data_IF_031295908627
#
_entry.id   IF_031295908627
#
_cell.length_a   1.000
_cell.length_b   1.000
_cell.length_c   1.000
_cell.angle_alpha   90.00
_cell.angle_beta   90.00
_cell.angle_gamma   90.00
#
_symmetry.space_group_name_H-M   'P 1'
#
loop_
_entity.id
_entity.type
_entity.pdbx_description
1 polymer ?
#
# COMPACT_ATOMS: atom_id res chain seq x y z
N UNK A 1 4.07 9.53 14.83
CA UNK A 1 3.94 8.44 15.41
C UNK A 1 2.23 8.15 15.58
N UNK A 2 1.70 8.93 14.19
CA UNK A 2 0.40 8.67 14.25
C UNK A 2 -0.51 8.67 12.70
N UNK A 3 -1.07 8.21 12.71
CA UNK A 3 -2.29 8.01 11.16
C UNK A 3 -3.18 8.41 11.67
N UNK A 4 -3.77 10.03 10.59
CA UNK A 4 -4.88 10.73 10.75
C UNK A 4 -5.87 10.27 9.88
N UNK A 5 -7.01 10.65 9.93
CA UNK A 5 -7.65 11.00 8.69
C UNK A 5 -8.39 12.00 9.10
N UNK A 6 -8.76 13.00 8.22
CA UNK A 6 -9.73 14.32 8.04
C UNK A 6 -11.15 14.22 7.39
N UNK A 7 -12.38 13.80 8.11
CA UNK A 7 -13.43 13.21 8.02
C UNK A 7 -14.26 14.70 7.98
N UNK A 8 -15.11 14.84 6.46
CA UNK A 8 -16.20 15.55 6.37
C UNK A 8 -17.56 14.54 6.29
N UNK A 9 -18.70 15.56 7.32
CA UNK A 9 -20.16 15.30 6.49
C UNK A 9 -20.67 15.92 5.92
N UNK A 10 -20.63 17.42 5.58
CA UNK A 10 -20.87 18.21 4.67
C UNK A 10 -20.83 18.56 3.54
N UNK A 11 -20.06 18.00 2.58
CA UNK A 11 -20.28 17.67 1.36
C UNK A 11 -18.62 18.51 1.13
N UNK A 12 -17.57 18.11 1.66
CA UNK A 12 -16.08 18.84 2.35
C UNK A 12 -16.33 20.44 2.76
N UNK A 13 -17.15 21.33 3.22
CA UNK A 13 -17.46 22.01 3.66
C UNK A 13 -16.55 22.09 5.44
N UNK A 14 -16.75 21.22 6.32
CA UNK A 14 -15.79 21.16 6.57
C UNK A 14 -15.27 19.91 7.20
N UNK A 15 -14.38 19.78 7.98
CA UNK A 15 -13.26 18.53 7.98
C UNK A 15 -13.36 18.77 10.10
N UNK A 16 -13.05 16.95 10.44
CA UNK A 16 -12.99 16.92 11.65
C UNK A 16 -11.57 16.14 11.38
N UNK A 17 -10.46 15.99 11.93
CA UNK A 17 -9.15 15.10 12.16
C UNK A 17 -9.56 14.20 13.10
N UNK A 18 -9.15 12.48 13.04
CA UNK A 18 -9.85 11.76 13.31
C UNK A 18 -8.31 10.91 13.39
N UNK A 19 -7.95 9.82 14.64
CA UNK A 19 -6.68 9.37 14.95
C UNK A 19 -7.14 7.84 14.00
N UNK A 20 -6.34 7.60 12.97
CA UNK A 20 -6.52 5.67 12.86
C UNK A 20 -5.83 5.45 13.77
N UNK A 21 -4.53 5.75 13.67
CA UNK A 21 -3.99 4.67 15.02
C UNK A 21 -3.19 5.77 16.02
N UNK A 22 -3.10 5.84 16.91
CA UNK A 22 -1.88 6.37 17.36
C UNK A 22 -1.15 5.28 18.17
N UNK A 23 0.30 5.16 18.26
CA UNK A 23 0.69 4.06 18.58
C UNK A 23 1.14 4.87 19.71
N UNK A 24 2.30 3.72 20.92
CA UNK A 24 2.50 4.46 22.01
C UNK A 24 3.89 4.75 21.76
N UNK A 25 4.55 3.57 20.90
CA UNK A 25 6.02 4.12 21.10
C UNK A 25 6.65 5.11 20.06
N UNK A 26 6.87 6.16 20.08
CA UNK A 26 6.78 7.30 19.38
C UNK A 26 7.99 7.50 19.06
N UNK A 27 9.20 6.56 19.22
CA UNK A 27 10.46 6.25 18.21
C UNK A 27 9.55 5.42 16.72
N UNK A 28 8.62 4.72 16.67
CA UNK A 28 7.31 4.41 15.07
C UNK A 28 6.95 5.83 14.28
N UNK A 29 7.33 6.00 12.99
CA UNK A 29 7.59 6.89 12.55
C UNK A 29 6.36 6.01 11.14
N UNK A 30 5.00 6.52 10.73
CA UNK A 30 4.12 6.55 9.11
C UNK A 30 4.28 7.46 8.71
N UNK A 31 5.41 8.09 9.29
CA UNK A 31 4.86 9.39 7.58
C UNK A 31 6.08 8.85 6.42
N UNK A 32 5.92 8.04 5.97
CA UNK A 32 6.42 7.50 4.54
C UNK A 32 5.43 7.57 3.42
N UNK A 33 6.09 7.84 2.51
CA UNK A 33 5.03 7.69 1.44
C UNK A 33 4.72 6.66 0.99
N UNK A 34 3.65 6.04 0.47
CA UNK A 34 2.26 7.15 1.06
C UNK A 34 1.25 6.57 1.99
N UNK A 35 0.27 6.94 2.63
CA UNK A 35 -1.05 6.71 3.04
C UNK A 35 -1.83 7.02 2.56
N UNK A 36 -2.79 5.35 2.30
CA UNK A 36 -4.02 5.30 1.43
C UNK A 36 -5.04 5.21 2.26
N UNK A 37 -6.09 5.72 1.35
CA UNK A 37 -7.64 5.25 2.02
C UNK A 37 -8.21 4.51 0.66
N UNK A 38 -9.36 3.79 1.12
CA UNK A 38 -10.67 2.93 0.15
C UNK A 38 -11.70 3.06 1.18
N UNK A 39 -12.74 2.87 0.14
CA UNK A 39 -14.11 2.46 1.13
C UNK A 39 -15.33 1.61 0.32
N UNK A 40 -15.70 0.74 0.78
CA UNK A 40 -16.11 -0.32 0.11
C UNK A 40 -17.79 0.00 -0.12
N UNK A 41 -18.22 -0.41 -0.44
CA UNK A 41 -19.49 -0.49 -0.58
C UNK A 41 -20.80 0.01 0.28
N UNK A 42 -20.48 -0.85 1.09
CA UNK A 42 -20.92 -0.58 2.56
C UNK A 42 -20.69 0.34 3.54
N UNK A 43 -19.86 1.26 2.97
CA UNK A 43 -19.06 2.31 3.89
C UNK A 43 -18.22 1.96 4.57
N UNK A 44 -17.57 1.01 4.58
CA UNK A 44 -16.31 0.58 5.54
C UNK A 44 -15.51 1.47 4.74
N UNK A 45 -14.71 1.91 5.57
CA UNK A 45 -13.23 2.83 5.49
C UNK A 45 -12.00 1.99 5.72
N UNK A 46 -11.47 1.86 5.20
CA UNK A 46 -9.60 1.25 5.31
C UNK A 46 -8.67 2.76 5.18
N UNK A 47 -7.77 2.13 5.70
CA UNK A 47 -6.74 3.35 5.62
C UNK A 47 -5.69 2.35 5.58
N UNK A 48 -4.51 1.96 4.85
CA UNK A 48 -3.34 1.49 4.27
C UNK A 48 -2.00 2.44 4.94
N UNK A 49 -1.29 2.25 5.23
CA UNK A 49 0.11 3.02 5.71
C UNK A 49 1.20 2.05 5.96
N UNK A 50 2.99 2.70 5.92
CA UNK A 50 3.88 1.73 6.63
C UNK A 50 4.56 2.42 7.88
N UNK A 51 5.47 2.06 8.42
CA UNK A 51 6.24 2.39 8.87
C UNK A 51 7.79 2.40 8.65
N UNK A 52 7.96 2.74 7.37
CA UNK A 52 9.34 2.07 6.47
C UNK A 52 9.24 0.80 6.39
N UNK A 53 8.73 0.00 6.66
CA UNK A 53 9.44 -1.55 6.07
C UNK A 53 8.09 -2.10 6.48
N UNK A 54 7.26 -2.32 7.75
CA UNK A 54 6.08 -2.93 7.70
C UNK A 54 4.78 -2.17 7.09
N UNK A 55 4.32 -2.92 6.30
CA UNK A 55 2.77 -2.57 5.47
C UNK A 55 1.30 -3.07 6.63
N UNK A 56 0.90 -1.55 6.90
CA UNK A 56 -0.45 -1.86 7.91
C UNK A 56 -1.88 -1.77 7.25
N UNK A 57 -2.95 -2.57 7.35
CA UNK A 57 -4.16 -1.54 7.32
C UNK A 57 -4.98 -1.61 8.68
N UNK A 58 -5.83 -0.68 8.97
CA UNK A 58 -7.14 -0.50 9.81
C UNK A 58 -8.39 -0.24 9.30
N UNK A 59 -9.61 -0.77 9.41
CA UNK A 59 -10.64 -0.15 8.93
C UNK A 59 -11.58 0.76 10.08
N UNK A 60 -12.98 0.92 9.57
CA UNK A 60 -13.75 1.34 10.79
C UNK A 60 -15.21 1.36 9.35
N UNK A 61 -16.35 0.94 10.24
CA UNK A 61 -17.27 0.87 9.94
C UNK A 61 -18.18 1.72 10.10
N UNK A 62 -17.90 2.76 11.19
CA UNK A 62 -18.59 4.16 11.65
C UNK A 62 -18.12 5.59 10.92
N UNK A 63 -17.70 5.07 9.46
CA UNK A 63 -17.61 6.40 8.92
C UNK A 63 -16.05 7.14 9.21
N UNK A 64 -15.08 6.35 10.11
CA UNK A 64 -14.17 6.95 10.54
C UNK A 64 -13.97 7.33 11.89
N UNK A 65 -14.40 7.35 12.38
CA UNK A 65 -14.63 7.85 14.35
C UNK A 65 -14.56 6.76 14.84
N UNK A 66 -14.49 5.50 14.84
CA UNK A 66 -13.54 4.55 15.82
C UNK A 66 -12.69 3.33 14.13
N UNK A 67 -11.43 2.85 14.74
CA UNK A 67 -10.84 2.10 14.05
C UNK A 67 -10.48 0.90 14.51
N UNK A 68 -10.36 0.11 13.75
CA UNK A 68 -9.70 -1.84 14.16
C UNK A 68 -7.73 -1.75 13.51
N UNK A 69 -7.42 -2.04 14.56
CA UNK A 69 -5.87 -2.13 14.36
C UNK A 69 -5.12 -1.26 14.94
N UNK A 70 -3.71 -0.87 14.38
CA UNK A 70 -2.64 -1.98 13.31
C UNK A 70 -3.18 -3.35 13.47
N UNK A 71 -2.86 -3.28 11.72
CA UNK A 71 -2.92 -5.15 11.57
C UNK A 71 -2.07 -5.05 10.74
N UNK A 72 -1.00 -5.67 10.43
CA UNK A 72 0.55 -5.55 9.36
C UNK A 72 -0.57 -7.01 8.17
N UNK A 73 -0.18 -6.26 7.29
CA UNK A 73 -0.59 -7.34 6.10
C UNK A 73 0.98 -7.98 5.38
N UNK A 74 1.88 -7.14 5.31
CA UNK A 74 3.27 -7.76 4.15
C UNK A 74 3.70 -8.61 5.06
N UNK A 75 3.96 -10.11 4.75
CA UNK A 75 5.14 -11.13 5.12
C UNK A 75 5.83 -11.39 4.36
N UNK A 76 6.87 -12.68 4.65
CA UNK A 76 8.06 -13.26 4.00
C UNK A 76 7.11 -13.31 2.23
N UNK A 77 7.73 -13.70 1.26
CA UNK A 77 9.24 -13.12 1.28
C UNK A 77 9.32 -11.21 1.29
N UNK A 78 8.29 -10.74 1.40
CA UNK A 78 8.27 -8.91 1.41
C UNK A 78 8.40 -8.64 2.72
N UNK A 79 9.92 -8.83 2.98
CA UNK A 79 10.49 -8.29 4.69
C UNK A 79 10.21 -6.99 5.15
N UNK A 80 10.62 -6.02 3.41
CA UNK A 80 10.52 -4.55 3.70
C UNK A 80 8.83 -4.41 2.67
N UNK A 81 8.16 -3.23 3.17
CA UNK A 81 6.87 -2.66 2.06
C UNK A 81 6.97 -1.32 2.13
N UNK A 82 6.77 -0.43 1.35
CA UNK A 82 6.53 0.70 1.39
C UNK A 82 5.77 1.13 -0.11
N UNK A 83 5.02 2.71 0.32
CA UNK A 83 4.50 3.05 -0.84
C UNK A 83 3.35 2.14 -1.04
N UNK A 84 2.31 2.44 -0.02
CA UNK A 84 1.08 1.72 -0.13
C UNK A 84 -0.12 2.10 -1.33
N UNK A 85 -0.61 1.22 -1.65
CA UNK A 85 -1.78 1.64 -2.37
C UNK A 85 -3.16 0.87 -2.48
N UNK A 86 -4.30 1.10 -1.81
CA UNK A 86 -5.49 0.08 -2.31
C UNK A 86 -6.90 0.23 -3.14
N UNK A 87 -7.65 -0.55 -3.13
CA UNK A 87 -8.61 -0.32 -3.84
C UNK A 87 -10.09 -1.38 -3.00
N UNK A 88 -10.96 -0.82 -2.66
CA UNK A 88 -11.84 -1.70 -1.98
C UNK A 88 -13.14 -2.06 -2.83
N UNK A 89 -14.18 -2.39 -2.69
CA UNK A 89 -15.72 -2.48 -3.47
C UNK A 89 -16.13 -2.94 -2.83
N UNK A 90 -17.04 -4.68 -2.87
CA UNK A 90 -18.12 -4.93 -2.35
C UNK A 90 -17.72 -5.05 -0.76
N UNK A 91 -18.68 -5.50 -0.09
CA UNK A 91 -18.38 -5.01 1.65
C UNK A 91 -17.25 -5.98 2.00
N UNK A 92 -16.64 -5.48 2.79
CA UNK A 92 -15.10 -6.68 2.87
C UNK A 92 -14.12 -6.64 2.17
N UNK A 93 -14.41 -6.55 0.85
CA UNK A 93 -13.67 -6.58 -0.42
C UNK A 93 -12.38 -4.95 -0.58
N UNK A 94 -11.19 -6.09 -0.07
CA UNK A 94 -9.92 -4.95 -0.33
C UNK A 94 -8.96 -5.21 -0.36
N UNK A 95 -7.86 -4.99 -1.95
CA UNK A 95 -6.86 -5.24 -2.69
C UNK A 95 -6.29 -4.22 -2.21
N UNK A 96 -4.57 -4.33 -1.77
CA UNK A 96 -3.70 -3.66 -1.05
C UNK A 96 -2.13 -3.71 -2.58
N UNK A 97 -1.46 -2.85 -2.43
CA UNK A 97 -0.54 -2.90 -3.63
C UNK A 97 0.62 -2.24 -2.57
N UNK A 98 2.02 -2.99 -2.79
CA UNK A 98 3.20 -1.92 -2.55
C UNK A 98 4.36 -2.10 -3.20
N UNK A 99 5.40 -1.44 -3.01
CA UNK A 99 6.87 -2.05 -3.54
C UNK A 99 7.46 -2.46 -2.38
N UNK A 100 7.52 -3.90 -2.61
CA UNK A 100 8.66 -5.01 -1.57
C UNK A 100 9.80 -5.43 -2.01
N UNK A 101 10.41 -5.16 -0.81
CA UNK A 101 11.72 -6.15 -0.77
C UNK A 101 11.80 -7.66 0.15
N UNK A 102 12.76 -8.52 -0.04
CA UNK A 102 13.06 -9.62 1.57
C UNK A 102 14.26 -8.86 1.69
N UNK A 103 14.84 -8.10 1.22
CA UNK A 103 15.71 -6.84 2.46
C UNK A 103 15.48 -6.32 3.34
N UNK A 104 15.86 -7.07 4.36
CA UNK A 104 15.86 -5.82 5.77
C UNK A 104 16.75 -6.56 6.27
N UNK A 105 17.69 -5.86 7.48
CA UNK A 105 18.83 -5.88 8.64
C UNK A 105 18.30 -4.94 9.52
N UNK A 106 16.97 -4.44 9.47
CA UNK A 106 16.93 -4.17 10.86
C UNK A 106 17.35 -3.02 11.55
N UNK A 107 18.41 -2.17 10.53
CA UNK A 107 18.93 -0.92 10.63
C UNK A 107 19.50 0.36 9.85
N UNK A 108 18.90 -0.10 8.55
CA UNK A 108 18.85 0.44 7.04
C UNK A 108 17.71 0.53 7.29
N UNK A 109 17.70 2.28 6.65
CA UNK A 109 16.35 2.43 5.90
C UNK A 109 16.51 2.31 4.59
N UNK A 110 15.54 1.87 4.12
CA UNK A 110 14.95 1.90 2.36
C UNK A 110 15.50 2.70 1.59
N UNK A 111 15.82 3.95 2.19
CA UNK A 111 16.60 4.64 1.16
C UNK A 111 18.19 4.57 0.86
N UNK A 112 18.79 3.84 2.28
CA UNK A 112 20.16 3.42 1.91
C UNK A 112 20.39 1.63 1.80
N UNK A 113 19.37 1.31 1.00
CA UNK A 113 19.69 0.15 0.83
C UNK A 113 20.57 -0.78 -0.27
N UNK A 114 21.34 -1.60 -0.14
CA UNK A 114 22.57 -2.03 -0.87
C UNK A 114 22.08 -2.10 -2.39
N UNK A 115 22.50 -2.33 -3.16
CA UNK A 115 22.17 -2.77 -4.51
C UNK A 115 22.25 -3.95 -5.00
N UNK A 116 21.85 -4.80 -3.91
CA UNK A 116 21.63 -6.05 -3.98
C UNK A 116 19.79 -5.85 -3.40
N UNK A 117 19.53 -5.03 -3.06
CA UNK A 117 17.79 -5.39 -2.19
C UNK A 117 17.24 -5.09 -4.16
N UNK A 118 16.36 -6.11 -4.13
CA UNK A 118 15.45 -6.37 -5.42
C UNK A 118 13.90 -5.97 -4.54
N UNK A 119 13.35 -5.18 -5.87
CA UNK A 119 12.45 -4.69 -5.20
C UNK A 119 11.34 -5.51 -6.41
N UNK A 120 10.07 -5.54 -5.91
CA UNK A 120 9.09 -6.40 -6.70
C UNK A 120 7.81 -5.57 -6.14
N UNK A 121 6.30 -5.33 -7.21
CA UNK A 121 5.29 -4.74 -6.85
C UNK A 121 4.32 -6.24 -6.01
N UNK A 122 4.06 -6.44 -5.03
CA UNK A 122 3.51 -7.28 -4.07
C UNK A 122 1.99 -6.77 -4.66
N UNK A 123 0.88 -7.97 -4.99
CA UNK A 123 -0.34 -7.66 -4.47
C UNK A 123 -0.66 -8.55 -3.21
N UNK A 124 -1.87 -8.33 -2.86
CA UNK A 124 -2.27 -8.69 -1.74
C UNK A 124 -4.04 -8.35 -1.51
N UNK A 125 -4.83 -9.45 -1.06
CA UNK A 125 -6.03 -9.26 -1.68
C UNK A 125 -6.90 -10.35 -0.70
N UNK A 126 -8.02 -9.33 0.07
CA UNK A 126 -9.02 -10.14 1.54
C UNK A 126 -10.49 -9.90 1.31
N UNK A 127 -11.28 -10.56 0.95
CA UNK A 127 -12.39 -11.07 0.66
C UNK A 127 -13.23 -10.39 1.81
N UNK A 128 -13.04 -10.71 3.37
CA UNK A 128 -13.93 -10.26 4.12
C UNK A 128 -12.57 -9.43 5.44
N UNK A 129 -11.83 -8.41 4.94
CA UNK A 129 -11.01 -7.41 5.43
C UNK A 129 -12.21 -6.40 6.50
N UNK A 130 -12.89 -6.15 6.65
CA UNK A 130 -13.91 -5.70 7.74
C UNK A 130 -14.31 -6.23 8.57
N UNK A 131 -13.55 -7.64 8.66
CA UNK A 131 -13.59 -8.68 10.46
C UNK A 131 -11.88 -8.66 10.72
N UNK A 132 -11.75 -8.13 11.49
CA UNK A 132 -10.76 -8.73 12.84
C UNK A 132 -10.10 -10.04 12.63
N UNK A 133 -9.03 -10.45 12.57
CA UNK A 133 -8.24 -11.81 12.24
C UNK A 133 -8.57 -12.39 10.43
N UNK A 134 -8.75 -12.03 9.74
CA UNK A 134 -8.97 -12.51 8.34
C UNK A 134 -7.52 -12.07 7.91
N UNK A 135 -7.37 -12.81 6.83
CA UNK A 135 -6.54 -12.91 6.56
C UNK A 135 -6.37 -12.71 5.12
N UNK A 136 -5.24 -12.08 4.38
CA UNK A 136 -4.50 -11.40 2.93
C UNK A 136 -3.98 -12.66 2.76
N UNK A 137 -4.27 -13.07 1.22
CA UNK A 137 -3.36 -13.91 0.31
C UNK A 137 -2.61 -13.03 -0.89
N UNK A 138 -0.89 -12.88 -0.36
CA UNK A 138 -0.46 -11.90 -0.98
C UNK A 138 0.56 -12.63 -2.46
N UNK A 139 1.21 -12.10 -2.98
CA UNK A 139 1.66 -12.96 -4.14
C UNK A 139 2.53 -11.28 -4.80
N UNK A 140 4.15 -11.83 -5.57
CA UNK A 140 4.51 -10.95 -6.40
C UNK A 140 3.60 -10.42 -7.58
N UNK A 141 3.44 -9.37 -7.90
CA UNK A 141 2.59 -9.19 -9.27
C UNK A 141 3.75 -8.90 -10.33
N UNK A 142 4.70 -9.07 -10.23
CA UNK A 142 6.08 -8.46 -11.12
C UNK A 142 6.85 -9.68 -10.96
N UNK A 143 8.12 -9.38 -11.92
CA UNK A 143 9.45 -9.48 -11.89
C UNK A 143 10.33 -7.96 -10.85
N UNK A 144 11.86 -8.25 -10.50
CA UNK A 144 12.37 -7.59 -10.42
C UNK A 144 11.70 -6.14 -11.23
N UNK A 145 11.68 -5.42 -10.40
CA UNK A 145 11.21 -3.72 -11.10
C UNK A 145 12.47 -2.67 -10.89
N UNK A 146 13.33 -3.22 -10.06
CA UNK A 146 14.32 -1.97 -8.84
C UNK A 146 15.10 -2.61 -8.18
N UNK A 147 16.33 -1.85 -8.58
CA UNK A 147 17.80 -2.70 -6.86
C UNK A 147 17.95 -1.41 -6.55
N UNK A 148 18.14 -1.34 -5.25
CA UNK A 148 18.71 -0.88 -4.25
C UNK A 148 17.91 0.45 -3.38
N UNK A 149 18.45 1.21 -3.09
CA UNK A 149 17.43 2.28 -2.12
C UNK A 149 16.61 2.65 -2.63
N UNK A 150 15.51 2.85 -2.42
CA UNK A 150 13.96 3.54 -2.22
C UNK A 150 13.63 4.87 -1.55
N UNK A 151 13.79 5.96 -1.74
CA UNK A 151 13.98 7.20 -0.98
C UNK A 151 12.45 7.53 -0.88
N UNK A 152 12.12 7.73 0.29
CA UNK A 152 10.79 7.99 0.59
C UNK A 152 10.55 9.26 0.82
N UNK A 153 11.74 10.66 1.35
CA UNK A 153 11.73 11.94 1.57
C UNK A 153 11.58 12.66 0.84
N UNK A 154 10.67 12.61 -0.86
CA UNK A 154 9.95 13.61 -1.15
C UNK A 154 10.48 14.32 -2.06
N UNK A 155 10.76 15.64 -2.24
CA UNK A 155 11.65 16.33 -2.90
C UNK A 155 13.18 16.54 -1.88
N UNK A 156 12.96 16.04 -0.82
CA UNK A 156 14.36 15.91 -0.06
C UNK A 156 15.24 14.78 -0.44
N UNK A 157 14.73 14.20 -1.56
CA UNK A 157 15.18 12.70 -1.80
C UNK A 157 16.64 13.33 -3.17
N UNK A 158 18.10 13.27 -2.53
CA UNK A 158 18.97 13.05 -3.03
C UNK A 158 19.83 11.76 -3.76
N UNK A 159 19.20 10.75 -3.32
CA UNK A 159 19.21 9.36 -4.25
C UNK A 159 18.37 8.67 -4.98
N UNK A 160 18.44 7.68 -5.07
CA UNK A 160 17.74 6.82 -6.35
C UNK A 160 15.87 7.43 -6.16
N UNK A 161 15.54 7.60 -6.87
CA UNK A 161 14.07 8.28 -7.28
C UNK A 161 13.49 7.32 -8.63
N UNK A 162 13.75 6.86 -9.02
CA UNK A 162 13.53 6.08 -10.66
C UNK A 162 12.08 5.18 -10.31
N UNK A 163 11.78 5.12 -8.88
CA UNK A 163 10.38 4.69 -8.65
C UNK A 163 9.50 5.05 -8.53
N UNK A 164 9.44 6.57 -9.17
CA UNK A 164 8.62 7.71 -8.54
C UNK A 164 7.48 7.64 -7.98
N UNK A 165 6.81 8.69 -7.61
CA UNK A 165 5.79 8.19 -7.04
C UNK A 165 4.12 7.64 -7.57
N UNK A 166 4.45 7.80 -9.32
CA UNK A 166 2.91 7.56 -9.70
C UNK A 166 2.88 5.57 -9.72
N UNK A 167 2.25 4.81 -8.51
CA UNK A 167 1.88 3.95 -8.30
C UNK A 167 0.23 4.28 -7.92
N UNK A 168 -0.60 2.88 -8.49
CA UNK A 168 -2.06 2.69 -8.23
C UNK A 168 -2.65 1.32 -8.25
N UNK A 169 -3.57 1.16 -8.27
CA UNK A 169 -4.16 0.01 -8.38
C UNK A 169 -5.86 0.41 -8.67
N UNK A 170 -6.53 -0.11 -9.56
CA UNK A 170 -7.87 -0.34 -10.01
C UNK A 170 -8.23 -1.57 -10.36
N UNK A 171 -9.93 -1.29 -9.87
CA UNK A 171 -10.70 -3.04 -10.65
C UNK A 171 -11.45 -2.29 -11.52
N UNK A 172 -11.67 -3.40 -12.61
CA UNK A 172 -12.35 -3.56 -13.64
C UNK A 172 -13.90 -3.82 -12.96
N UNK A 173 -14.93 -2.96 -13.08
CA UNK A 173 -16.20 -3.30 -12.26
C UNK A 173 -17.43 -4.58 -12.83
N UNK A 174 -16.66 -4.98 -13.89
CA UNK A 174 -17.49 -6.09 -14.89
C UNK A 174 -16.76 -7.31 -15.00
N UNK A 175 -15.55 -7.68 -14.64
CA UNK A 175 -14.72 -8.45 -14.83
C UNK A 175 -14.15 -8.70 -13.42
N UNK A 176 -13.74 -8.07 -12.62
CA UNK A 176 -13.68 -7.89 -10.86
C UNK A 176 -11.90 -8.15 -10.88
N UNK A 177 -11.40 -8.00 -11.90
CA UNK A 177 -9.87 -8.10 -11.93
C UNK A 177 -9.09 -6.94 -11.84
N UNK A 178 -7.99 -7.17 -11.02
CA UNK A 178 -7.32 -5.81 -10.78
C UNK A 178 -6.20 -5.19 -11.79
N UNK A 179 -5.83 -3.90 -11.47
CA UNK A 179 -4.64 -3.57 -12.91
C UNK A 179 -4.02 -2.70 -11.87
N UNK A 180 -2.90 -2.65 -11.84
CA UNK A 180 -1.61 -1.82 -11.11
C UNK A 180 -0.94 -1.15 -11.91
N UNK A 181 -0.51 0.28 -11.69
CA UNK A 181 -0.02 1.17 -12.59
C UNK A 181 1.16 1.53 -11.54
N UNK A 182 2.54 1.32 -12.10
CA UNK A 182 3.49 0.86 -11.37
C UNK A 182 5.06 1.54 -12.26
N UNK A 183 6.04 2.18 -11.39
CA UNK A 183 7.06 2.66 -11.86
C UNK A 183 8.03 1.28 -11.99
N UNK A 184 8.80 1.17 -13.14
CA UNK A 184 9.73 0.51 -13.80
C UNK A 184 10.68 0.80 -14.11
N UNK A 185 12.26 0.45 -13.57
CA UNK A 185 13.66 1.38 -14.09
C UNK A 185 14.52 -0.36 -14.54
N UNK A 186 14.04 -0.95 -14.54
CA UNK A 186 14.39 -2.57 -15.09
C UNK A 186 14.90 -2.05 -16.79
N UNK A 187 15.57 -2.82 -17.92
CA UNK A 187 16.85 -3.64 -16.99
C UNK A 187 18.02 -3.64 -16.27
N UNK A 188 17.77 -1.81 -16.71
CA UNK A 188 19.00 -1.38 -16.65
C UNK A 188 19.48 -0.52 -15.12
N UNK A 189 18.65 -0.04 -14.41
CA UNK A 189 18.72 0.69 -12.96
C UNK A 189 19.02 1.68 -13.43
N UNK A 190 18.48 2.45 -14.63
CA UNK A 190 19.59 4.03 -15.51
C UNK A 190 17.56 4.34 -15.73
N UNK A 191 18.29 5.99 -15.62
CA UNK A 191 17.20 6.77 -16.36
C UNK A 191 16.71 6.92 -17.88
N UNK A 192 17.01 6.18 -18.61
CA UNK A 192 16.71 5.82 -19.87
C UNK A 192 15.54 4.60 -19.96
N UNK A 193 15.63 3.57 -18.96
CA UNK A 193 15.07 2.17 -19.17
C UNK A 193 14.10 2.62 -17.64
N UNK A 194 13.86 3.87 -17.36
CA UNK A 194 12.54 4.40 -16.51
C UNK A 194 11.41 4.03 -17.13
N UNK A 195 10.44 3.95 -16.77
CA UNK A 195 8.84 3.50 -17.59
C UNK A 195 8.15 3.65 -16.57
N UNK A 196 6.61 3.94 -16.70
CA UNK A 196 5.43 3.54 -16.22
C UNK A 196 5.20 2.33 -17.09
N UNK A 197 4.68 1.12 -16.40
CA UNK A 197 4.86 -0.22 -16.41
C UNK A 197 2.59 -0.62 -15.76
N UNK A 198 2.15 -1.31 -16.49
CA UNK A 198 0.83 -2.14 -16.19
C UNK A 198 0.85 -3.58 -16.00
N UNK A 199 0.58 -4.11 -14.55
CA UNK A 199 -0.06 -5.68 -14.66
C UNK A 199 -1.21 -5.45 -14.10
N UNK A 200 -2.05 -6.21 -14.96
CA UNK A 200 -3.26 -6.99 -15.05
C UNK A 200 -3.55 -8.32 -14.13
N UNK A 201 -4.37 -8.40 -13.06
CA UNK A 201 -4.67 -9.84 -13.06
C UNK A 201 -5.42 -10.53 -14.04
N UNK A 202 -5.03 -11.56 -14.49
CA UNK A 202 -6.04 -12.56 -15.73
C UNK A 202 -6.64 -13.78 -14.97
N UNK A 203 -6.47 -14.01 -13.68
CA UNK A 203 -7.15 -14.94 -13.03
C UNK A 203 -7.17 -14.67 -11.41
N UNK A 204 -7.78 -15.60 -10.67
CA UNK A 204 -8.14 -15.98 -9.15
C UNK A 204 -9.19 -15.30 -8.63
N UNK A 205 -9.29 -15.02 -7.06
CA UNK A 205 -10.40 -14.51 -6.76
C UNK A 205 -10.81 -12.90 -7.27
N UNK A 206 -11.99 -12.18 -7.41
CA UNK A 206 -11.92 -11.25 -7.83
C UNK A 206 -12.72 -10.27 -6.83
N UNK A 207 -12.77 -9.17 -6.58
CA UNK A 207 -13.91 -7.90 -6.27
C UNK A 207 -14.39 -7.16 -7.32
N UNK A 208 -15.85 -6.79 -6.32
CA UNK A 208 -16.64 -6.17 -7.50
C UNK A 208 -17.58 -6.86 -8.49
N UNK A 209 -17.76 -8.37 -8.45
CA UNK A 209 -17.59 -9.15 -9.21
C UNK A 209 -19.56 -9.14 -9.33
N UNK A 210 -20.10 -8.64 -7.85
CA UNK A 210 -21.12 -8.49 -8.16
C UNK A 210 -21.75 -10.52 -7.23
N UNK A 211 -22.85 -10.45 -6.78
CA UNK A 211 -23.37 -11.83 -6.86
C UNK A 211 -23.85 -12.55 -8.26
#
# INVERSE_FOLDING_TARGET
HAVWIAVSRDGGKTFTDKPVYVNPNTSVSYGHQFVNVSVDRAGTVYVVYTDNHNLFYSFSTDGGDTWTGPIQVNQAPSATAVMPWSVACDPGQLNIVWYGTSFYDGTTAPDNYPASAAWYVFFAQNLNAAAAGSTFTQAAATPIIHYGGVCESGVGCTGNRDLYDDFGVAVNPTTGLASITYSDDQPGNVGRDDHTAIATQTAGPKICAGP
#
